data_IF_514041634541
#
_entry.id   IF_514041634541
#
_cell.length_a   1.000
_cell.length_b   1.000
_cell.length_c   1.000
_cell.angle_alpha   90.00
_cell.angle_beta   90.00
_cell.angle_gamma   90.00
#
_symmetry.space_group_name_H-M   'P 1'
#
loop_
_entity.id
_entity.type
_entity.pdbx_description
1 polymer ?
#
# COMPACT_ATOMS: atom_id res chain seq x y z
N UNK A 1 -15.87 38.75 27.61
CA UNK A 1 -15.95 38.55 26.05
C UNK A 1 -17.09 36.92 27.00
N UNK A 2 -18.19 37.31 26.30
CA UNK A 2 -19.07 36.60 26.46
C UNK A 2 -19.26 35.65 25.77
N UNK A 3 -19.33 33.79 26.20
CA UNK A 3 -19.37 33.13 24.85
C UNK A 3 -20.84 32.35 25.16
N UNK A 4 -21.46 31.74 24.48
CA UNK A 4 -22.71 30.68 24.75
C UNK A 4 -22.79 29.16 24.06
N UNK A 5 -23.63 28.80 24.45
CA UNK A 5 -24.24 26.83 24.82
C UNK A 5 -23.15 26.44 22.92
N UNK A 6 -22.70 25.49 23.38
CA UNK A 6 -22.05 24.67 22.16
C UNK A 6 -23.14 24.44 21.29
N UNK A 7 -23.95 24.38 21.37
CA UNK A 7 -25.71 23.53 21.07
C UNK A 7 -26.35 24.97 20.60
N UNK A 8 -25.83 26.38 21.10
CA UNK A 8 -27.25 27.54 20.37
C UNK A 8 -25.90 27.79 19.48
N UNK A 9 -27.39 28.91 18.77
CA UNK A 9 -27.10 29.66 17.74
C UNK A 9 -27.30 31.44 17.32
N UNK A 10 -26.85 32.24 16.98
CA UNK A 10 -27.47 33.17 16.46
C UNK A 10 -27.25 33.29 14.68
N UNK A 11 -28.72 33.97 14.98
CA UNK A 11 -29.44 34.29 13.20
C UNK A 11 -29.03 35.94 12.70
N UNK A 12 -28.43 36.18 11.97
CA UNK A 12 -28.56 37.25 11.23
C UNK A 12 -28.88 38.15 9.88
N UNK A 13 -28.89 38.88 9.79
CA UNK A 13 -29.44 39.15 8.17
C UNK A 13 -28.63 39.38 7.42
N UNK A 14 -27.32 39.56 7.56
CA UNK A 14 -26.18 40.14 6.84
C UNK A 14 -25.09 40.06 7.25
N UNK A 15 -23.77 40.14 6.37
CA UNK A 15 -22.77 40.19 7.13
C UNK A 15 -21.67 40.55 7.72
N UNK A 16 -22.53 42.19 7.70
CA UNK A 16 -21.75 43.22 8.78
C UNK A 16 -21.88 42.66 10.01
N UNK A 17 -23.49 42.23 10.74
CA UNK A 17 -23.84 41.85 11.98
C UNK A 17 -23.31 40.70 11.84
N UNK A 18 -23.25 39.69 11.13
CA UNK A 18 -22.17 38.21 11.42
C UNK A 18 -21.42 38.89 11.90
N UNK A 19 -20.22 39.50 11.28
CA UNK A 19 -19.00 39.82 11.68
C UNK A 19 -18.98 40.31 12.70
N UNK A 20 -19.74 41.54 12.85
CA UNK A 20 -19.65 42.02 14.66
C UNK A 20 -19.65 41.31 15.45
N UNK A 21 -21.08 40.06 15.37
CA UNK A 21 -21.46 39.23 16.47
C UNK A 21 -20.45 38.17 16.66
N UNK A 22 -19.68 37.91 15.42
CA UNK A 22 -18.74 36.71 15.62
C UNK A 22 -17.62 37.13 16.03
N UNK A 23 -17.26 38.55 16.31
CA UNK A 23 -16.20 39.28 17.02
C UNK A 23 -16.98 39.62 18.15
N UNK A 24 -18.00 39.92 18.75
CA UNK A 24 -18.37 40.19 20.04
C UNK A 24 -18.03 38.76 21.11
N UNK A 25 -18.76 37.97 20.46
CA UNK A 25 -18.68 36.51 20.98
C UNK A 25 -17.31 35.48 20.62
N UNK A 26 -16.48 36.81 20.36
CA UNK A 26 -14.88 35.88 20.26
C UNK A 26 -14.45 35.75 21.58
N UNK A 27 -13.71 34.69 22.12
CA UNK A 27 -13.19 33.77 23.30
C UNK A 27 -11.78 33.37 22.69
N UNK A 28 -10.90 34.28 23.77
CA UNK A 28 -9.42 33.76 23.47
C UNK A 28 -9.08 33.93 22.22
N UNK A 29 -9.24 35.05 21.65
CA UNK A 29 -9.08 35.30 19.75
C UNK A 29 -9.57 34.02 19.30
N UNK A 30 -10.48 33.39 19.53
CA UNK A 30 -11.59 32.35 18.45
C UNK A 30 -12.33 32.79 17.89
N UNK A 31 -13.21 33.52 16.65
CA UNK A 31 -14.39 33.30 16.83
C UNK A 31 -15.26 32.54 16.53
N UNK A 32 -16.90 33.10 17.15
CA UNK A 32 -17.54 31.94 16.67
C UNK A 32 -18.33 31.74 15.23
N UNK A 33 -18.30 30.32 14.94
CA UNK A 33 -18.54 29.88 13.64
C UNK A 33 -20.60 29.72 14.39
N UNK A 34 -20.79 29.82 14.94
CA UNK A 34 -21.67 29.87 15.36
C UNK A 34 -23.16 30.99 15.45
N UNK A 35 -22.64 32.07 14.04
CA UNK A 35 -23.44 33.02 14.09
C UNK A 35 -23.79 32.69 12.56
N UNK A 36 -25.24 32.67 11.92
CA UNK A 36 -25.16 32.17 10.59
C UNK A 36 -26.34 33.75 10.25
N UNK A 37 -25.77 33.58 8.83
CA UNK A 37 -27.08 34.48 8.16
C UNK A 37 -28.13 33.52 7.79
N UNK A 38 -29.35 34.45 7.56
CA UNK A 38 -30.53 33.61 7.15
C UNK A 38 -30.40 32.42 6.22
N UNK A 39 -29.84 32.76 5.05
CA UNK A 39 -29.71 31.42 3.90
C UNK A 39 -28.75 30.25 4.67
N UNK A 40 -28.10 30.49 5.48
CA UNK A 40 -26.99 29.94 5.83
C UNK A 40 -27.45 28.89 7.08
N UNK A 41 -28.29 28.81 7.91
CA UNK A 41 -29.37 27.99 8.63
C UNK A 41 -29.51 27.42 8.28
N UNK A 42 -30.25 26.95 6.75
CA UNK A 42 -31.03 26.13 6.46
C UNK A 42 -30.67 24.77 6.93
N UNK A 43 -31.20 23.96 7.45
CA UNK A 43 -31.11 22.32 7.35
C UNK A 43 -30.50 22.19 8.78
N UNK A 44 -30.15 23.33 9.56
CA UNK A 44 -29.24 23.16 10.85
C UNK A 44 -30.41 23.31 11.98
N UNK A 45 -29.95 22.67 13.42
CA UNK A 45 -30.58 22.83 14.38
C UNK A 45 -30.39 22.83 15.53
N UNK A 46 -30.41 24.04 16.28
CA UNK A 46 -30.23 24.23 17.93
C UNK A 46 -30.71 24.28 19.11
N UNK A 47 -30.36 24.29 20.11
CA UNK A 47 -31.53 24.11 21.55
C UNK A 47 -31.85 24.98 21.48
N UNK A 48 -31.03 26.44 21.80
CA UNK A 48 -31.71 27.90 21.82
C UNK A 48 -31.00 28.40 20.91
N UNK A 49 -31.94 29.53 20.50
CA UNK A 49 -31.62 30.48 19.11
C UNK A 49 -31.91 32.02 19.10
N UNK A 50 -31.04 32.78 19.27
CA UNK A 50 -31.61 34.06 19.01
C UNK A 50 -31.60 34.85 17.79
N UNK A 51 -32.70 35.32 17.17
CA UNK A 51 -32.76 35.87 15.81
C UNK A 51 -32.51 37.15 15.87
N UNK A 52 -31.73 38.01 15.56
CA UNK A 52 -30.83 39.21 15.65
C UNK A 52 -31.71 40.76 14.77
N UNK A 53 -31.90 41.52 15.23
CA UNK A 53 -32.87 42.59 14.37
C UNK A 53 -33.35 42.19 12.88
N UNK A 54 -34.29 40.94 13.56
CA UNK A 54 -35.00 40.25 12.16
C UNK A 54 -35.36 41.73 11.34
N UNK A 55 -36.79 42.12 12.01
CA UNK A 55 -37.62 43.40 11.23
C UNK A 55 -36.28 44.70 11.00
N UNK A 56 -35.80 45.19 11.54
CA UNK A 56 -34.63 46.40 11.63
C UNK A 56 -34.13 46.22 9.59
N UNK A 57 -34.19 44.87 9.69
CA UNK A 57 -33.14 44.45 8.66
C UNK A 57 -34.40 44.79 7.02
N UNK A 58 -35.59 44.66 7.49
CA UNK A 58 -36.36 45.23 6.32
C UNK A 58 -37.62 45.78 6.17
N UNK A 59 -37.05 46.97 7.85
CA UNK A 59 -37.42 48.32 7.40
C UNK A 59 -36.71 49.13 6.48
N UNK A 60 -35.38 48.86 5.85
CA UNK A 60 -34.82 49.43 4.77
C UNK A 60 -35.44 49.06 3.67
N UNK A 61 -36.09 47.99 3.05
CA UNK A 61 -36.67 47.81 1.97
C UNK A 61 -38.55 48.25 1.70
N UNK A 62 -37.97 49.18 1.03
CA UNK A 62 -39.16 50.14 0.48
C UNK A 62 -40.16 49.42 -0.29
N UNK A 63 -40.85 48.21 0.19
CA UNK A 63 -41.94 46.98 -0.96
C UNK A 63 -42.48 46.33 0.56
N UNK A 64 -43.90 47.13 0.49
CA UNK A 64 -44.69 46.11 0.81
C UNK A 64 -45.46 45.77 0.11
N UNK A 65 -44.90 44.54 -0.88
CA UNK A 65 -45.57 43.63 -2.26
C UNK A 65 -46.06 42.54 -1.78
N UNK A 66 -46.94 41.77 -2.32
CA UNK A 66 -47.90 40.47 -1.20
C UNK A 66 -46.10 39.78 -1.65
N UNK A 67 -45.44 39.34 -2.56
CA UNK A 67 -44.14 39.05 -2.62
C UNK A 67 -43.09 38.89 -1.99
N UNK A 68 -42.61 40.22 -1.36
CA UNK A 68 -41.84 40.38 -0.47
C UNK A 68 -42.70 39.82 0.56
N UNK A 69 -43.14 40.63 1.20
CA UNK A 69 -43.72 39.51 2.43
C UNK A 69 -44.05 38.40 2.52
N UNK A 70 -43.98 37.40 1.25
CA UNK A 70 -44.04 36.07 1.35
C UNK A 70 -42.58 35.78 1.37
N UNK A 71 -41.76 36.38 1.07
CA UNK A 71 -40.44 36.53 1.17
C UNK A 71 -39.24 36.44 2.58
N UNK A 72 -40.29 37.47 2.73
CA UNK A 72 -39.74 37.80 4.28
C UNK A 72 -40.31 36.75 5.32
N UNK A 73 -41.91 36.39 5.54
CA UNK A 73 -42.50 35.48 6.24
C UNK A 73 -41.89 33.94 6.13
N UNK A 74 -40.89 33.69 4.83
CA UNK A 74 -40.59 32.52 4.52
C UNK A 74 -39.52 32.28 5.49
N UNK A 75 -38.71 33.28 5.54
CA UNK A 75 -37.29 33.52 5.77
C UNK A 75 -37.41 33.19 7.69
N UNK A 76 -38.86 34.26 7.96
CA UNK A 76 -39.10 33.74 9.75
C UNK A 76 -39.26 32.78 9.91
N UNK A 77 -39.92 31.82 8.89
CA UNK A 77 -40.27 30.62 9.19
C UNK A 77 -39.02 29.77 9.32
N UNK A 78 -38.02 29.94 8.68
CA UNK A 78 -36.86 29.29 8.78
C UNK A 78 -36.22 29.14 9.63
N UNK A 79 -36.00 30.80 10.02
CA UNK A 79 -35.53 30.77 11.06
C UNK A 79 -36.09 30.62 12.37
N UNK A 80 -37.49 30.35 12.74
CA UNK A 80 -38.26 29.87 13.47
C UNK A 80 -37.96 28.50 14.16
N UNK A 81 -37.50 27.65 12.68
CA UNK A 81 -38.08 26.01 13.14
C UNK A 81 -36.94 25.43 13.02
N UNK A 82 -35.25 26.66 13.83
CA UNK A 82 -33.71 26.29 14.01
C UNK A 82 -33.79 26.11 15.80
N UNK A 83 -34.70 26.20 16.57
CA UNK A 83 -34.97 25.94 17.68
C UNK A 83 -35.83 25.06 18.16
N UNK A 84 -34.73 24.28 18.60
CA UNK A 84 -35.70 23.23 19.11
C UNK A 84 -36.23 23.08 20.67
N UNK A 85 -35.67 23.75 21.40
CA UNK A 85 -36.18 24.36 23.02
C UNK A 85 -36.73 25.36 23.20
N UNK A 86 -35.76 26.74 22.55
CA UNK A 86 -36.28 27.98 22.91
C UNK A 86 -35.67 28.83 21.98
N UNK A 87 -36.57 30.33 21.12
CA UNK A 87 -36.39 30.83 20.43
C UNK A 87 -36.44 32.31 20.96
N UNK A 88 -35.67 33.39 20.45
CA UNK A 88 -35.30 34.74 21.35
C UNK A 88 -35.49 35.06 20.03
N UNK A 89 -35.99 36.60 20.16
CA UNK A 89 -36.11 37.42 18.87
C UNK A 89 -35.40 38.85 19.94
N UNK A 90 -34.36 39.58 19.37
CA UNK A 90 -33.74 40.59 19.90
C UNK A 90 -34.07 41.59 18.45
N UNK A 91 -34.93 42.58 18.96
CA UNK A 91 -35.73 43.57 17.85
C UNK A 91 -34.81 44.98 18.20
N UNK A 92 -34.04 45.41 18.99
CA UNK A 92 -33.46 46.01 18.86
C UNK A 92 -33.75 47.14 20.55
N UNK A 93 -33.77 48.65 20.20
CA UNK A 93 -34.18 49.52 21.08
C UNK A 93 -35.80 49.81 20.90
N UNK A 94 -36.42 49.45 19.84
CA UNK A 94 -37.71 49.29 19.62
C UNK A 94 -38.32 48.06 19.59
N UNK A 95 -39.94 47.52 20.06
CA UNK A 95 -40.12 46.23 19.80
C UNK A 95 -40.98 46.71 18.50
N UNK A 96 -40.66 45.54 17.58
CA UNK A 96 -41.75 45.65 15.94
C UNK A 96 -43.36 45.49 16.49
N UNK A 97 -43.84 45.73 15.76
CA UNK A 97 -45.47 46.34 16.14
C UNK A 97 -46.03 44.45 15.69
N UNK A 98 -45.38 43.61 14.30
CA UNK A 98 -45.39 42.54 14.35
C UNK A 98 -46.04 41.09 15.51
N UNK A 99 -45.54 41.84 16.62
CA UNK A 99 -45.68 41.49 18.12
C UNK A 99 -46.40 41.39 18.33
N UNK A 100 -47.08 42.66 18.40
CA UNK A 100 -48.80 42.92 18.78
C UNK A 100 -49.85 42.36 18.16
N UNK A 101 -49.67 41.79 16.83
CA UNK A 101 -50.77 40.81 16.43
C UNK A 101 -51.21 39.81 17.25
N UNK A 102 -52.75 40.18 17.57
CA UNK A 102 -53.33 39.30 18.51
C UNK A 102 -53.34 37.62 17.97
N UNK A 103 -52.64 37.13 17.06
CA UNK A 103 -52.62 35.81 16.75
C UNK A 103 -51.29 35.24 17.25
N UNK A 104 -50.32 36.39 17.63
CA UNK A 104 -49.13 35.90 18.20
C UNK A 104 -48.96 36.26 19.69
N UNK A 105 -49.17 38.01 20.14
CA UNK A 105 -48.84 38.43 21.18
C UNK A 105 -49.22 37.31 22.75
N UNK A 106 -50.38 36.54 22.28
CA UNK A 106 -50.83 35.81 23.21
C UNK A 106 -49.69 34.24 23.32
N UNK A 107 -48.61 34.22 22.83
CA UNK A 107 -47.41 33.06 22.66
C UNK A 107 -46.69 33.56 23.02
N UNK A 108 -45.91 34.91 22.91
CA UNK A 108 -45.16 35.17 23.20
C UNK A 108 -44.82 36.01 24.88
N UNK A 109 -43.22 36.22 25.68
CA UNK A 109 -43.35 36.46 26.51
C UNK A 109 -42.41 37.91 25.77
N UNK A 110 -42.45 38.96 26.67
CA UNK A 110 -42.09 40.34 26.03
C UNK A 110 -41.47 40.66 27.68
N UNK A 111 -39.47 40.43 27.46
CA UNK A 111 -38.98 40.78 28.45
C UNK A 111 -37.98 42.00 28.15
N UNK A 112 -37.51 42.91 28.76
CA UNK A 112 -36.31 43.94 28.76
C UNK A 112 -35.45 43.12 29.75
N UNK A 113 -35.42 42.18 30.17
CA UNK A 113 -34.72 41.92 31.26
C UNK A 113 -33.55 40.80 30.46
N UNK A 114 -32.19 41.35 31.07
CA UNK A 114 -31.10 40.43 30.19
C UNK A 114 -31.14 38.60 30.83
N UNK A 115 -31.71 38.81 31.71
CA UNK A 115 -31.96 37.56 32.15
C UNK A 115 -32.89 36.09 32.21
N UNK A 116 -33.45 36.68 31.27
CA UNK A 116 -34.33 36.02 30.08
C UNK A 116 -33.09 35.13 29.39
N UNK A 117 -32.09 35.48 29.03
CA UNK A 117 -31.03 34.73 28.06
C UNK A 117 -29.86 33.65 29.39
N UNK A 118 -30.27 34.20 30.58
CA UNK A 118 -28.92 33.10 31.45
C UNK A 118 -28.76 32.21 30.98
N UNK A 119 -29.68 31.25 30.32
CA UNK A 119 -29.84 29.86 29.59
C UNK A 119 -28.68 30.18 28.38
N UNK A 120 -29.08 30.72 27.76
CA UNK A 120 -28.55 30.86 26.56
C UNK A 120 -26.94 30.92 26.62
N UNK A 121 -26.42 32.14 27.99
CA UNK A 121 -24.71 32.94 28.50
C UNK A 121 -24.31 31.26 28.85
N UNK A 122 -25.54 31.39 29.94
CA UNK A 122 -24.79 30.69 31.53
C UNK A 122 -24.38 29.25 30.57
N UNK A 123 -23.92 28.54 30.38
CA UNK A 123 -23.21 27.03 30.01
C UNK A 123 -22.84 26.65 31.34
N UNK A 124 -23.48 25.75 32.14
CA UNK A 124 -23.30 24.92 33.16
C UNK A 124 -22.61 23.46 32.55
N UNK A 125 -22.37 23.42 31.29
CA UNK A 125 -21.78 22.58 30.12
C UNK A 125 -20.37 22.10 30.63
N UNK A 126 -20.34 20.84 30.69
CA UNK A 126 -19.19 20.31 30.83
C UNK A 126 -18.02 20.15 29.76
N UNK A 127 -17.40 20.12 29.71
CA UNK A 127 -16.10 20.02 28.87
C UNK A 127 -16.82 18.52 27.79
N UNK A 128 -16.69 17.63 28.77
CA UNK A 128 -17.59 16.32 27.98
C UNK A 128 -18.85 16.41 27.15
N UNK A 129 -19.51 17.14 27.60
CA UNK A 129 -21.10 17.73 27.36
C UNK A 129 -20.56 18.50 25.78
N UNK A 130 -19.45 18.95 25.75
CA UNK A 130 -18.88 20.52 24.44
C UNK A 130 -18.28 19.17 23.94
N UNK A 131 -17.38 18.20 24.16
CA UNK A 131 -17.21 17.05 23.31
C UNK A 131 -18.57 16.57 22.45
N UNK A 132 -18.84 15.97 23.31
CA UNK A 132 -20.07 15.22 22.51
C UNK A 132 -20.72 16.05 21.53
N UNK A 133 -21.13 17.68 21.65
CA UNK A 133 -21.59 18.42 21.04
C UNK A 133 -20.87 18.77 19.34
N UNK A 134 -19.31 18.18 19.67
CA UNK A 134 -18.75 19.11 18.77
C UNK A 134 -18.45 17.38 17.53
N UNK A 135 -18.43 16.17 18.70
CA UNK A 135 -18.78 14.99 17.60
C UNK A 135 -19.96 15.10 16.73
N UNK A 136 -20.88 15.26 17.50
CA UNK A 136 -22.36 15.53 16.50
C UNK A 136 -21.88 16.63 15.30
N UNK A 137 -21.55 17.62 15.66
CA UNK A 137 -21.00 18.44 14.30
C UNK A 137 -19.99 17.95 13.36
N UNK A 138 -18.99 17.29 13.81
CA UNK A 138 -18.43 16.51 13.15
C UNK A 138 -18.91 15.07 12.25
N UNK A 139 -19.81 14.84 12.78
CA UNK A 139 -20.82 13.49 11.67
C UNK A 139 -21.14 14.44 10.85
N UNK A 140 -21.82 15.44 10.87
CA UNK A 140 -22.84 16.13 10.18
C UNK A 140 -22.03 17.07 9.14
N UNK A 141 -20.84 17.10 9.55
CA UNK A 141 -19.92 17.53 8.69
C UNK A 141 -19.47 19.28 8.78
N UNK A 142 -20.08 19.58 10.28
CA UNK A 142 -20.38 20.88 10.08
C UNK A 142 -18.70 21.37 11.12
N UNK A 143 -17.73 21.09 9.87
CA UNK A 143 -16.22 21.27 10.89
C UNK A 143 -16.16 22.19 11.47
N UNK A 144 -16.31 23.82 11.08
CA UNK A 144 -15.49 24.78 11.82
C UNK A 144 -16.67 25.53 13.08
N UNK A 145 -18.08 24.50 13.44
CA UNK A 145 -18.35 24.66 14.13
C UNK A 145 -17.67 23.62 15.55
N UNK A 146 -17.44 22.39 15.17
CA UNK A 146 -16.92 21.24 15.73
C UNK A 146 -15.32 21.87 16.17
N UNK A 147 -14.25 22.25 15.00
CA UNK A 147 -13.24 23.21 15.50
C UNK A 147 -13.42 24.41 16.48
N UNK A 148 -14.19 25.17 16.18
CA UNK A 148 -14.62 26.37 17.44
C UNK A 148 -14.69 25.60 18.83
N UNK A 149 -15.68 24.33 19.08
CA UNK A 149 -15.67 23.87 20.53
C UNK A 149 -14.90 23.28 20.61
N UNK A 150 -13.62 22.77 20.44
CA UNK A 150 -12.59 21.43 20.75
C UNK A 150 -11.66 22.88 21.54
N UNK A 151 -11.21 23.82 20.45
CA UNK A 151 -10.39 24.84 20.80
C UNK A 151 -10.96 25.84 21.63
N UNK A 152 -12.00 26.38 22.37
CA UNK A 152 -12.81 27.00 23.13
C UNK A 152 -12.57 26.10 24.75
N UNK A 153 -12.24 24.48 24.86
CA UNK A 153 -12.31 23.78 26.02
C UNK A 153 -11.14 24.73 27.27
N UNK A 154 -11.61 24.08 27.93
CA UNK A 154 -10.95 24.57 29.13
C UNK A 154 -9.51 24.07 28.74
N UNK A 155 -9.19 23.03 28.82
CA UNK A 155 -8.11 22.62 27.87
C UNK A 155 -7.81 21.80 26.77
N UNK A 156 -7.63 22.65 25.48
CA UNK A 156 -7.89 23.13 23.73
C UNK A 156 -7.37 21.20 23.94
N UNK A 157 -8.38 20.70 23.14
CA UNK A 157 -8.07 19.54 22.19
C UNK A 157 -7.23 19.32 20.97
N UNK A 158 -6.21 19.97 21.12
CA UNK A 158 -5.30 20.39 19.97
C UNK A 158 -4.95 19.26 18.96
N UNK A 159 -5.03 17.49 19.29
CA UNK A 159 -5.59 16.87 18.41
C UNK A 159 -6.44 16.45 18.03
N UNK A 160 -7.71 17.17 18.66
CA UNK A 160 -8.41 17.10 17.71
C UNK A 160 -8.90 18.26 16.60
N UNK A 161 -8.51 19.62 17.04
CA UNK A 161 -8.87 20.92 16.40
C UNK A 161 -7.82 20.22 14.86
N UNK A 162 -6.67 19.78 15.11
CA UNK A 162 -5.85 19.08 14.04
C UNK A 162 -6.98 18.23 13.10
N UNK A 163 -7.08 17.36 13.61
CA UNK A 163 -8.16 16.17 12.56
C UNK A 163 -8.97 17.25 12.29
N UNK A 164 -9.81 18.08 12.78
CA UNK A 164 -10.84 18.83 12.34
C UNK A 164 -10.33 19.67 11.10
N UNK A 165 -9.47 20.23 11.64
CA UNK A 165 -8.00 20.83 10.43
C UNK A 165 -7.97 20.41 9.19
N UNK A 166 -7.61 19.50 9.49
CA UNK A 166 -7.21 18.86 8.23
C UNK A 166 -8.81 18.13 6.99
N UNK A 167 -9.74 17.61 8.16
CA UNK A 167 -11.29 17.74 7.27
C UNK A 167 -11.71 19.00 6.86
N UNK A 168 -11.24 20.30 7.28
CA UNK A 168 -11.57 21.11 6.36
C UNK A 168 -10.85 21.50 5.35
N UNK A 169 -9.63 21.12 5.28
CA UNK A 169 -8.94 21.41 3.93
C UNK A 169 -9.31 20.29 3.23
N UNK A 170 -9.80 19.02 3.44
CA UNK A 170 -10.21 18.19 2.43
C UNK A 170 -11.57 18.66 1.76
N UNK A 171 -12.35 19.20 2.33
CA UNK A 171 -13.21 20.01 1.88
C UNK A 171 -13.21 20.84 1.17
N UNK A 172 -12.33 22.02 1.10
CA UNK A 172 -11.53 22.73 0.84
C UNK A 172 -10.54 22.35 -0.74
N UNK A 173 -10.49 21.41 -1.27
CA UNK A 173 -9.62 20.43 -1.93
C UNK A 173 -8.02 20.94 -1.88
N UNK A 174 -7.72 21.41 -0.69
CA UNK A 174 -6.17 21.70 -0.09
C UNK A 174 -5.78 20.37 0.15
N UNK A 175 -5.58 19.58 -0.02
CA UNK A 175 -5.07 18.24 0.05
C UNK A 175 -3.64 18.12 0.75
N UNK A 176 -2.71 19.25 -0.01
CA UNK A 176 -1.69 19.10 0.26
C UNK A 176 -1.47 19.59 1.66
N UNK A 177 -2.07 20.38 2.37
CA UNK A 177 -2.35 20.80 3.61
C UNK A 177 -3.15 20.02 4.54
N UNK A 178 -4.17 19.30 4.20
CA UNK A 178 -4.86 17.89 5.05
C UNK A 178 -3.62 17.21 5.11
N UNK A 179 -3.18 16.82 4.27
CA UNK A 179 -1.94 15.44 4.25
C UNK A 179 -1.19 15.71 5.08
N UNK A 180 -0.31 17.10 5.39
CA UNK A 180 0.57 17.16 6.35
C UNK A 180 0.11 17.29 7.73
N UNK A 181 -1.07 17.76 8.13
CA UNK A 181 -1.88 17.55 9.35
C UNK A 181 -1.86 16.51 9.80
N UNK A 182 -2.73 14.95 8.70
CA UNK A 182 -2.79 13.57 8.74
C UNK A 182 -0.87 13.13 9.50
N UNK A 183 -0.26 13.88 8.54
CA UNK A 183 1.15 12.98 8.68
C UNK A 183 1.46 13.76 10.38
N UNK A 184 1.23 14.95 10.59
CA UNK A 184 1.81 14.79 12.22
C UNK A 184 1.02 14.49 13.39
N UNK A 185 -0.23 13.57 12.92
CA UNK A 185 -1.40 12.82 13.91
C UNK A 185 -1.24 11.39 13.45
N UNK A 186 -0.13 11.30 12.72
CA UNK A 186 0.77 10.02 12.64
C UNK A 186 -0.42 9.01 11.78
N UNK A 187 -1.46 9.55 11.00
CA UNK A 187 -2.30 9.26 10.48
C UNK A 187 -2.27 8.68 9.12
N UNK A 188 -1.22 7.61 8.78
CA UNK A 188 -0.30 7.77 7.70
C UNK A 188 -1.36 7.24 6.27
N UNK A 189 -2.39 6.38 6.47
CA UNK A 189 -3.56 6.45 5.57
C UNK A 189 -4.39 7.76 5.25
N UNK A 190 -4.79 8.32 5.84
CA UNK A 190 -5.14 9.77 5.65
C UNK A 190 -4.45 10.92 4.87
N UNK A 191 -3.10 10.85 5.26
CA UNK A 191 -2.33 11.33 5.11
C UNK A 191 -1.58 11.20 3.66
N UNK A 192 -1.59 10.07 3.38
CA UNK A 192 -1.45 8.93 1.89
C UNK A 192 -1.71 9.20 0.61
N UNK A 193 -3.27 9.21 0.85
CA UNK A 193 -4.35 9.18 0.35
C UNK A 193 -4.34 11.08 -0.42
N UNK A 194 -4.90 11.95 0.60
CA UNK A 194 -4.62 12.99 0.58
C UNK A 194 -3.11 13.53 -0.35
N UNK A 195 -1.75 13.42 0.15
CA UNK A 195 -0.86 13.36 -0.91
C UNK A 195 -0.96 12.66 -2.02
N UNK A 196 -1.89 11.74 -2.37
CA UNK A 196 -1.91 11.17 -3.68
C UNK A 196 -3.09 12.18 -4.38
N UNK A 197 -3.84 12.47 -3.80
CA UNK A 197 -4.72 13.34 -4.62
C UNK A 197 -4.21 14.87 -5.39
N UNK A 198 -3.48 15.92 -4.55
CA UNK A 198 -2.49 16.47 -4.10
C UNK A 198 -1.50 15.84 -5.58
N UNK A 199 -1.06 14.89 -5.95
CA UNK A 199 0.22 14.48 -6.68
C UNK A 199 1.19 14.78 -6.08
N UNK A 200 1.56 14.57 -4.98
CA UNK A 200 3.02 14.69 -3.93
C UNK A 200 3.30 13.21 -3.93
N UNK A 201 3.99 12.79 -4.46
CA UNK A 201 4.09 11.21 -5.17
C UNK A 201 5.22 10.57 -4.02
N UNK A 202 6.48 11.35 -3.57
CA UNK A 202 7.13 11.37 -2.72
C UNK A 202 6.70 11.33 -0.93
N UNK A 203 5.46 12.18 -0.97
CA UNK A 203 5.38 12.30 0.42
C UNK A 203 4.12 11.47 0.55
N UNK A 204 3.40 10.77 -0.50
CA UNK A 204 2.58 9.74 -0.61
C UNK A 204 2.97 8.69 0.10
N UNK A 205 4.18 8.02 -1.19
CA UNK A 205 5.27 6.87 -0.71
C UNK A 205 5.47 6.48 0.58
N UNK A 206 6.02 7.88 1.28
CA UNK A 206 6.44 7.59 2.72
C UNK A 206 5.79 7.81 3.67
N UNK A 207 4.20 7.69 3.52
CA UNK A 207 2.83 7.29 4.31
C UNK A 207 2.57 6.35 4.21
N UNK A 208 2.49 5.57 2.68
CA UNK A 208 2.06 4.30 2.62
C UNK A 208 3.21 3.08 3.46
N UNK A 209 4.46 3.52 3.03
CA UNK A 209 5.63 2.81 3.57
C UNK A 209 5.13 2.62 5.35
N UNK A 210 5.47 3.98 6.03
CA UNK A 210 4.61 4.00 7.25
C UNK A 210 3.41 3.15 7.90
N UNK A 211 1.95 3.35 6.93
CA UNK A 211 0.89 2.69 7.31
C UNK A 211 1.16 1.28 6.71
N UNK A 212 2.60 0.69 6.49
CA UNK A 212 2.87 -0.86 5.91
C UNK A 212 1.70 -1.23 4.60
N UNK A 213 1.48 -0.24 3.84
CA UNK A 213 0.64 -0.64 2.43
C UNK A 213 2.06 -0.50 1.58
N UNK A 214 2.27 -1.62 1.51
CA UNK A 214 3.06 -1.88 0.16
C UNK A 214 2.69 -1.85 -1.22
N UNK A 215 1.49 -2.37 -1.77
CA UNK A 215 0.78 -2.04 -2.86
C UNK A 215 0.36 -0.45 -2.98
N UNK A 216 -0.02 0.63 -2.19
CA UNK A 216 -0.47 1.99 -2.62
C UNK A 216 1.11 2.31 -2.42
N UNK A 217 2.32 2.14 -1.63
CA UNK A 217 3.67 2.57 -1.93
C UNK A 217 4.25 2.56 -3.03
N UNK A 218 4.03 1.17 -3.99
CA UNK A 218 4.53 0.57 -5.12
C UNK A 218 3.91 1.59 -6.21
N UNK A 219 2.77 1.65 -6.30
CA UNK A 219 1.68 2.38 -6.75
C UNK A 219 2.16 4.18 -6.93
N UNK A 220 2.65 4.66 -5.72
CA UNK A 220 3.30 6.03 -5.58
C UNK A 220 4.72 5.91 -6.32
N UNK A 221 5.54 4.84 -6.26
CA UNK A 221 7.02 4.69 -6.78
C UNK A 221 7.21 4.67 -8.28
N UNK A 222 5.77 3.68 -9.09
CA UNK A 222 5.14 3.23 -10.00
C UNK A 222 5.36 5.11 -11.32
N UNK A 223 4.07 6.19 -9.86
CA UNK A 223 4.44 7.33 -10.42
C UNK A 223 5.53 8.39 -10.61
N UNK A 224 6.32 7.61 -9.75
CA UNK A 224 7.84 8.70 -9.57
C UNK A 224 8.48 7.77 -10.77
N UNK A 225 8.33 7.04 -11.54
CA UNK A 225 8.73 6.66 -12.38
C UNK A 225 9.85 5.67 -11.62
N UNK A 226 9.72 5.25 -10.51
CA UNK A 226 11.01 3.81 -9.65
C UNK A 226 10.85 2.57 -9.96
N UNK A 227 10.80 2.32 -11.18
CA UNK A 227 10.18 0.68 -11.46
C UNK A 227 11.05 -0.06 -10.72
N UNK A 228 12.27 0.00 -10.75
CA UNK A 228 13.62 -1.00 -10.06
C UNK A 228 13.44 -0.96 -8.43
N UNK A 229 12.62 0.37 -7.99
CA UNK A 229 12.30 0.23 -6.56
C UNK A 229 11.37 -0.55 -6.40
N UNK A 230 9.84 -0.76 -7.04
CA UNK A 230 8.53 -1.45 -7.09
C UNK A 230 9.64 -2.65 -7.26
N UNK A 231 10.16 -3.25 -8.13
CA UNK A 231 10.19 -4.82 -7.84
C UNK A 231 11.09 -5.29 -6.66
N UNK A 232 11.90 -4.09 -6.66
CA UNK A 232 12.65 -4.80 -4.98
C UNK A 232 11.83 -4.46 -4.03
N UNK A 233 10.64 -3.67 -3.77
CA UNK A 233 9.47 -3.57 -2.64
C UNK A 233 9.12 -4.96 -2.27
N UNK A 234 8.20 -5.37 -3.82
CA UNK A 234 7.72 -6.58 -3.88
C UNK A 234 8.31 -8.05 -3.74
N UNK A 235 9.84 -8.21 -3.52
CA UNK A 235 10.68 -8.99 -3.50
C UNK A 235 10.88 -8.98 -1.91
N UNK A 236 11.00 -7.33 -1.16
CA UNK A 236 11.19 -7.72 0.16
C UNK A 236 9.99 -7.98 1.03
N UNK A 237 9.19 -7.64 0.34
CA UNK A 237 7.80 -8.29 1.04
C UNK A 237 7.82 -9.27 0.87
N UNK A 238 8.23 -10.52 0.10
CA UNK A 238 8.05 -12.31 -0.75
C UNK A 238 7.08 -12.19 -1.61
N UNK A 239 6.10 -11.29 -1.85
CA UNK A 239 5.67 -11.15 -3.03
C UNK A 239 6.01 -11.96 -4.75
N UNK A 240 6.43 -12.75 -4.46
CA UNK A 240 7.93 -13.37 -5.57
C UNK A 240 6.57 -13.26 -6.96
N UNK A 241 5.20 -12.87 -7.24
CA UNK A 241 4.40 -13.00 -8.16
C UNK A 241 4.60 -11.73 -9.02
N UNK A 242 4.16 -10.86 -8.01
CA UNK A 242 4.54 -9.28 -8.76
C UNK A 242 6.05 -8.64 -8.67
N UNK A 243 6.90 -9.75 -7.71
CA UNK A 243 8.55 -9.21 -8.05
C UNK A 243 8.93 -9.63 -9.70
N UNK A 244 8.73 -11.36 -10.02
CA UNK A 244 8.80 -11.70 -10.75
C UNK A 244 8.23 -10.82 -12.05
N UNK A 245 7.19 -10.41 -12.33
CA UNK A 245 6.31 -9.52 -13.22
C UNK A 245 6.77 -8.28 -13.53
N UNK A 246 7.25 -7.61 -12.59
CA UNK A 246 8.39 -6.51 -12.71
C UNK A 246 9.81 -6.26 -13.33
N UNK A 247 10.13 -7.47 -12.61
CA UNK A 247 11.59 -7.60 -13.51
C UNK A 247 11.29 -8.24 -14.90
N UNK A 248 10.51 -8.93 -15.27
CA UNK A 248 10.11 -9.04 -16.47
C UNK A 248 10.31 -7.94 -17.11
N UNK A 249 9.16 -6.80 -16.93
CA UNK A 249 9.00 -5.92 -17.57
C UNK A 249 10.28 -4.98 -17.67
N UNK A 250 10.85 -5.09 -16.49
CA UNK A 250 12.54 -4.46 -16.89
C UNK A 250 13.40 -5.13 -17.95
N UNK A 251 13.07 -5.88 -18.07
CA UNK A 251 14.00 -7.30 -18.59
C UNK A 251 15.29 -7.44 -17.94
N UNK A 252 15.20 -7.60 -16.51
CA UNK A 252 15.74 -7.75 -15.81
C UNK A 252 16.27 -9.18 -15.59
N UNK A 253 16.71 -10.21 -16.67
CA UNK A 253 16.85 -11.53 -16.94
C UNK A 253 17.38 -12.12 -15.51
N UNK A 254 18.65 -11.68 -14.87
CA UNK A 254 18.83 -12.38 -13.57
C UNK A 254 18.00 -12.22 -12.45
N UNK A 255 17.66 -11.08 -12.60
CA UNK A 255 16.49 -10.96 -11.25
C UNK A 255 15.62 -11.69 -11.34
N UNK A 256 14.79 -11.69 -12.57
CA UNK A 256 14.02 -13.12 -13.03
C UNK A 256 14.23 -14.47 -12.83
N UNK A 257 15.43 -14.63 -12.76
CA UNK A 257 15.91 -16.50 -12.31
C UNK A 257 15.83 -16.43 -11.05
N UNK A 258 16.05 -15.48 -10.32
CA UNK A 258 16.51 -15.54 -8.43
C UNK A 258 15.29 -15.61 -8.25
N UNK A 259 13.86 -14.90 -8.85
CA UNK A 259 12.60 -15.10 -8.19
C UNK A 259 12.26 -16.21 -8.71
N UNK A 260 12.22 -16.88 -9.64
CA UNK A 260 12.05 -17.85 -9.77
C UNK A 260 12.34 -19.14 -9.37
N UNK A 261 13.87 -18.72 -8.67
CA UNK A 261 14.16 -19.88 -7.78
C UNK A 261 13.67 -19.95 -6.27
N UNK A 262 13.30 -18.43 -5.79
CA UNK A 262 12.19 -18.26 -4.73
C UNK A 262 11.22 -19.45 -4.96
N UNK A 263 10.52 -19.08 -5.73
CA UNK A 263 9.11 -19.66 -6.38
C UNK A 263 9.19 -20.90 -6.54
N UNK A 264 10.35 -21.71 -6.42
CA UNK A 264 10.82 -23.17 -6.66
C UNK A 264 10.21 -24.05 -8.51
N UNK A 265 10.12 -22.88 -9.09
CA UNK A 265 9.97 -23.03 -10.65
C UNK A 265 11.75 -23.12 -11.36
N UNK A 266 11.50 -23.81 -11.11
CA UNK A 266 12.95 -24.74 -11.11
C UNK A 266 13.93 -24.72 -12.99
N UNK A 267 12.51 -25.25 -13.69
CA UNK A 267 12.58 -25.25 -15.09
C UNK A 267 12.94 -23.63 -15.53
N UNK A 268 11.81 -23.04 -14.99
CA UNK A 268 12.04 -21.78 -15.42
C UNK A 268 13.20 -20.37 -15.17
N UNK A 269 14.00 -20.94 -13.62
CA UNK A 269 14.51 -20.14 -13.02
C UNK A 269 15.79 -20.31 -13.91
N UNK A 270 16.16 -21.94 -14.67
CA UNK A 270 17.05 -22.58 -15.50
C UNK A 270 17.19 -21.83 -17.02
N UNK A 271 16.01 -21.44 -17.49
CA UNK A 271 15.74 -21.23 -18.73
C UNK A 271 16.40 -19.53 -18.75
N UNK A 272 15.94 -18.67 -17.77
CA UNK A 272 15.97 -17.07 -17.15
C UNK A 272 17.30 -17.33 -17.52
N UNK A 273 17.92 -18.26 -16.67
CA UNK A 273 19.74 -18.10 -16.45
C UNK A 273 20.49 -18.36 -17.52
N UNK A 274 20.04 -18.79 -18.43
CA UNK A 274 20.40 -19.03 -19.89
C UNK A 274 20.43 -17.72 -20.86
N UNK A 275 19.45 -16.93 -20.17
CA UNK A 275 19.68 -15.68 -21.02
C UNK A 275 20.65 -14.93 -20.53
N UNK A 276 21.33 -14.78 -19.33
CA UNK A 276 22.17 -13.99 -18.45
C UNK A 276 23.94 -14.80 -18.78
N UNK A 277 23.98 -15.82 -19.34
CA UNK A 277 25.02 -16.94 -19.56
C UNK A 277 24.96 -17.38 -18.33
N UNK A 278 24.29 -17.97 -17.55
CA UNK A 278 25.02 -18.55 -16.19
C UNK A 278 24.66 -19.49 -16.00
N UNK A 279 25.26 -20.56 -17.38
CA UNK A 279 25.38 -21.79 -16.99
C UNK A 279 25.52 -23.10 -15.76
N UNK A 280 25.83 -22.46 -14.84
CA UNK A 280 26.24 -23.10 -14.21
C UNK A 280 25.09 -23.37 -13.04
N UNK A 281 24.42 -21.78 -12.42
CA UNK A 281 23.12 -22.12 -12.24
C UNK A 281 22.28 -22.59 -12.83
N UNK A 282 22.16 -22.60 -14.22
CA UNK A 282 20.81 -22.70 -15.03
C UNK A 282 20.85 -24.49 -14.43
N UNK A 283 22.32 -25.02 -14.55
CA UNK A 283 22.27 -26.74 -14.35
C UNK A 283 21.79 -27.06 -13.08
N UNK A 284 22.45 -26.22 -12.12
CA UNK A 284 21.62 -26.26 -10.72
C UNK A 284 20.00 -26.33 -10.90
N UNK A 285 19.60 -25.95 -11.07
CA UNK A 285 18.17 -25.86 -11.09
C UNK A 285 17.69 -26.69 -12.45
N UNK A 286 18.18 -27.12 -13.18
CA UNK A 286 17.40 -28.49 -13.77
C UNK A 286 17.88 -29.83 -13.18
N UNK A 287 18.57 -29.57 -12.53
CA UNK A 287 19.26 -30.97 -11.32
C UNK A 287 18.01 -30.82 -10.40
N UNK A 288 17.87 -29.74 -9.73
CA UNK A 288 16.51 -30.07 -8.74
C UNK A 288 15.38 -30.28 -9.10
N UNK A 289 15.15 -30.12 -10.55
CA UNK A 289 14.31 -30.41 -11.61
C UNK A 289 13.99 -31.65 -11.98
N UNK A 290 15.10 -32.41 -11.48
CA UNK A 290 15.56 -33.86 -12.35
C UNK A 290 15.55 -34.02 -13.60
N UNK A 291 15.67 -32.91 -13.78
CA UNK A 291 16.31 -32.68 -15.66
C UNK A 291 17.78 -32.43 -16.21
N UNK A 292 18.00 -33.73 -15.60
CA UNK A 292 19.71 -33.89 -15.60
C UNK A 292 20.13 -33.90 -17.09
N UNK A 293 19.51 -34.25 -18.24
CA UNK A 293 20.06 -34.28 -19.58
C UNK A 293 20.60 -32.71 -19.52
N UNK A 294 19.52 -31.52 -19.72
CA UNK A 294 19.95 -30.30 -19.26
C UNK A 294 20.27 -29.91 -18.70
N UNK A 295 20.65 -30.34 -17.66
CA UNK A 295 21.93 -30.00 -16.87
C UNK A 295 23.31 -29.99 -17.32
N UNK A 296 23.50 -31.34 -18.08
CA UNK A 296 24.56 -31.34 -18.91
C UNK A 296 24.64 -31.11 -19.63
N UNK A 297 23.80 -30.72 -20.79
CA UNK A 297 23.48 -29.73 -21.52
C UNK A 297 24.37 -28.34 -21.42
N UNK A 298 24.05 -27.84 -20.44
CA UNK A 298 24.59 -26.77 -19.84
C UNK A 298 25.61 -26.03 -18.89
N UNK A 299 26.26 -27.24 -18.53
CA UNK A 299 27.50 -27.77 -17.87
C UNK A 299 28.73 -28.30 -18.74
N UNK A 300 28.68 -28.19 -20.23
CA UNK A 300 29.30 -28.92 -21.18
C UNK A 300 29.48 -27.05 -21.89
N UNK A 301 28.33 -26.13 -21.55
CA UNK A 301 29.09 -24.90 -22.39
C UNK A 301 30.13 -24.25 -21.72
N UNK A 302 30.17 -24.32 -20.07
CA UNK A 302 31.44 -23.89 -19.62
C UNK A 302 32.32 -24.92 -19.34
N UNK A 303 32.36 -26.27 -19.83
CA UNK A 303 33.30 -27.30 -19.81
C UNK A 303 33.17 -28.27 -19.21
N UNK A 304 32.82 -27.66 -17.84
CA UNK A 304 32.79 -28.12 -16.03
C UNK A 304 32.19 -29.94 -16.27
N UNK A 305 33.39 -30.58 -16.44
CA UNK A 305 33.31 -31.63 -16.48
C UNK A 305 33.51 -32.45 -15.16
N UNK A 306 33.83 -31.97 -13.99
CA UNK A 306 33.96 -32.72 -12.64
C UNK A 306 32.33 -32.80 -12.49
N UNK A 307 31.37 -31.98 -12.76
CA UNK A 307 30.11 -31.70 -12.42
C UNK A 307 28.93 -32.70 -13.05
N UNK A 308 29.92 -32.69 -14.46
CA UNK A 308 28.95 -33.96 -15.43
C UNK A 308 29.25 -35.09 -14.76
N UNK A 309 30.20 -35.70 -14.68
CA UNK A 309 30.50 -36.47 -14.04
C UNK A 309 29.86 -37.44 -12.90
N UNK A 310 29.42 -36.05 -11.91
CA UNK A 310 28.97 -36.06 -10.65
C UNK A 310 27.66 -36.41 -10.62
N UNK A 311 26.79 -35.99 -12.15
CA UNK A 311 25.57 -36.65 -12.51
C UNK A 311 25.48 -37.67 -12.79
N UNK A 312 26.46 -38.40 -13.67
CA UNK A 312 25.86 -39.45 -14.06
C UNK A 312 26.88 -40.61 -12.95
N UNK A 313 27.36 -40.34 -11.95
CA UNK A 313 27.57 -41.25 -11.17
C UNK A 313 26.76 -41.53 -10.05
N UNK A 314 25.88 -40.50 -9.59
CA UNK A 314 24.68 -40.55 -8.81
C UNK A 314 23.51 -41.16 -9.55
N UNK A 315 23.04 -41.19 -10.66
CA UNK A 315 22.73 -41.78 -12.09
C UNK A 315 22.83 -43.80 -11.87
N UNK A 316 23.81 -43.76 -11.75
CA UNK A 316 24.85 -45.27 -11.62
C UNK A 316 24.87 -45.32 -13.35
N UNK A 317 25.66 -44.40 -13.80
CA UNK A 317 25.51 -44.63 -15.56
C UNK A 317 26.61 -43.85 -15.93
N UNK A 318 27.72 -44.71 -15.35
CA UNK A 318 28.83 -44.58 -15.82
C UNK A 318 29.42 -44.40 -16.90
N UNK A 319 28.70 -45.51 -17.53
CA UNK A 319 29.08 -45.78 -19.14
C UNK A 319 28.62 -45.08 -20.13
N UNK A 320 27.32 -44.64 -19.81
CA UNK A 320 26.92 -43.21 -20.72
C UNK A 320 27.34 -42.02 -20.55
N UNK A 321 28.42 -41.87 -19.65
CA UNK A 321 29.65 -40.65 -19.20
C UNK A 321 30.36 -40.86 -19.89
N UNK A 322 31.08 -42.24 -20.26
CA UNK A 322 32.33 -42.50 -20.94
C UNK A 322 31.91 -42.11 -22.49
N UNK A 323 30.29 -42.91 -22.96
CA UNK A 323 29.82 -42.21 -24.12
C UNK A 323 29.83 -40.88 -25.07
N UNK A 324 29.65 -39.79 -23.53
CA UNK A 324 29.67 -38.35 -23.49
C UNK A 324 31.15 -38.08 -23.89
N UNK A 325 31.99 -38.52 -23.36
CA UNK A 325 33.34 -38.24 -23.09
C UNK A 325 34.29 -38.65 -24.33
N UNK A 326 33.84 -39.91 -24.54
CA UNK A 326 34.49 -39.87 -26.14
C UNK A 326 33.63 -39.20 -26.75
N UNK A 327 32.57 -38.92 -27.28
CA UNK A 327 31.82 -38.46 -28.59
C UNK A 327 31.94 -36.64 -28.63
N UNK A 328 32.69 -36.27 -27.41
CA UNK A 328 33.25 -34.87 -27.19
C UNK A 328 34.76 -34.96 -27.22
N UNK A 329 35.19 -35.91 -27.83
CA UNK A 329 36.73 -36.04 -27.30
C UNK A 329 37.86 -35.80 -26.50
N UNK A 330 37.22 -35.53 -25.06
CA UNK A 330 37.56 -35.88 -24.11
C UNK A 330 38.32 -36.40 -23.69
N UNK A 331 39.16 -37.19 -24.13
CA UNK A 331 40.61 -38.31 -23.66
C UNK A 331 40.75 -38.78 -22.54
N UNK A 332 41.34 -37.51 -21.94
CA UNK A 332 41.90 -37.43 -20.55
C UNK A 332 40.69 -37.95 -19.55
N UNK A 333 39.21 -37.23 -19.90
CA UNK A 333 38.57 -38.29 -18.70
C UNK A 333 37.94 -39.22 -19.18
N UNK A 334 37.58 -39.52 -20.38
CA UNK A 334 37.56 -41.06 -21.04
C UNK A 334 38.48 -41.76 -20.24
N UNK A 335 39.53 -41.98 -20.45
CA UNK A 335 40.38 -42.50 -19.73
C UNK A 335 40.63 -43.21 -18.67
N UNK A 336 40.24 -41.96 -17.56
CA UNK A 336 40.13 -42.01 -15.96
C UNK A 336 38.73 -42.91 -15.48
N UNK A 337 37.65 -42.62 -16.87
CA UNK A 337 36.13 -43.38 -16.61
C UNK A 337 36.32 -44.67 -16.88
N UNK A 338 36.78 -44.74 -17.67
CA UNK A 338 37.13 -46.49 -18.20
C UNK A 338 37.62 -47.47 -17.38
N UNK A 339 39.22 -46.84 -17.09
CA UNK A 339 40.24 -47.15 -16.13
C UNK A 339 38.95 -47.85 -14.78
N UNK A 340 38.20 -46.98 -14.08
CA UNK A 340 37.44 -47.67 -13.19
C UNK A 340 36.23 -48.26 -13.42
N UNK A 341 35.29 -48.25 -14.83
CA UNK A 341 34.63 -48.94 -14.99
C UNK A 341 35.41 -50.67 -15.08
N UNK A 342 36.48 -50.56 -15.55
CA UNK A 342 37.26 -51.60 -16.22
C UNK A 342 37.81 -52.30 -14.29
N UNK A 343 37.91 -51.70 -13.48
CA UNK A 343 38.36 -51.99 -12.33
C UNK A 343 37.69 -52.77 -11.21
N UNK A 344 36.36 -51.46 -11.67
CA UNK A 344 35.07 -51.92 -10.60
C UNK A 344 34.70 -53.34 -11.63
N UNK A 345 34.92 -53.99 -12.77
CA UNK A 345 33.65 -55.42 -13.04
C UNK A 345 34.60 -56.55 -12.50
N UNK A 346 35.88 -56.32 -11.83
CA UNK A 346 36.81 -57.01 -11.76
C UNK A 346 37.31 -58.13 -12.89
N UNK A 347 38.56 -58.93 -12.81
CA UNK A 347 38.95 -59.87 -13.58
C UNK A 347 37.82 -60.63 -14.56
N UNK A 348 36.79 -61.00 -13.40
CA UNK A 348 35.50 -62.06 -13.95
C UNK A 348 35.12 -61.67 -14.70
N UNK A 349 34.15 -61.07 -14.92
CA UNK A 349 33.27 -60.15 -15.45
C UNK A 349 33.38 -58.64 -16.37
N UNK A 350 34.58 -58.31 -16.96
CA UNK A 350 34.92 -57.23 -17.83
C UNK A 350 34.70 -58.05 -19.17
N UNK A 351 34.12 -56.94 -19.80
CA UNK A 351 33.77 -57.34 -21.13
C UNK A 351 35.05 -56.95 -22.33
N UNK A 352 35.53 -58.23 -23.09
CA UNK A 352 36.41 -57.73 -24.06
C UNK A 352 36.64 -56.28 -24.67
N UNK A 353 35.57 -56.00 -24.74
CA UNK A 353 35.27 -55.05 -25.42
C UNK A 353 35.45 -53.67 -24.79
N UNK A 354 35.20 -53.88 -23.17
CA UNK A 354 35.45 -52.60 -22.22
C UNK A 354 37.15 -52.23 -22.47
N UNK A 355 37.67 -53.30 -22.10
CA UNK A 355 39.15 -53.30 -22.21
C UNK A 355 39.38 -52.72 -23.68
N UNK A 356 39.50 -53.62 -24.92
CA UNK A 356 39.66 -53.05 -26.28
C UNK A 356 39.88 -51.09 -26.27
N UNK A 357 38.31 -50.89 -25.53
CA UNK A 357 38.21 -49.39 -25.95
C UNK A 357 38.88 -48.61 -24.80
N UNK A 358 39.65 -48.81 -23.76
CA UNK A 358 40.01 -48.62 -22.84
C UNK A 358 41.35 -48.14 -23.43
N UNK A 359 42.38 -50.03 -24.30
CA UNK A 359 43.88 -49.30 -24.16
C UNK A 359 43.51 -48.69 -25.77
N UNK A 360 42.67 -48.32 -26.53
CA UNK A 360 42.95 -47.96 -27.72
C UNK A 360 42.90 -46.09 -27.38
N UNK A 361 41.95 -46.17 -26.05
CA UNK A 361 41.89 -44.20 -25.48
C UNK A 361 43.39 -44.13 -24.74
N UNK A 362 43.83 -44.87 -24.18
CA UNK A 362 45.31 -44.71 -23.49
C UNK A 362 46.05 -44.77 -24.52
N UNK A 363 46.21 -45.66 -26.02
CA UNK A 363 47.31 -45.11 -27.06
C UNK A 363 47.07 -43.15 -27.59
N UNK A 364 45.62 -43.43 -27.29
CA UNK A 364 45.63 -41.75 -28.08
C UNK A 364 45.77 -40.85 -27.10
N UNK A 365 46.02 -40.99 -25.79
CA UNK A 365 46.52 -39.90 -24.41
C UNK A 365 48.20 -40.45 -24.27
N UNK A 366 48.61 -41.14 -25.86
CA UNK A 366 50.23 -41.26 -25.00
C UNK A 366 50.57 -42.40 -24.32
N UNK A 367 49.71 -42.72 -23.32
CA UNK A 367 50.14 -44.09 -22.07
C UNK A 367 50.14 -44.96 -22.99
N UNK A 368 51.44 -45.45 -23.97
CA UNK A 368 51.41 -46.70 -24.28
C UNK A 368 51.89 -47.95 -23.77
N UNK A 369 52.55 -47.46 -22.24
CA UNK A 369 52.75 -48.87 -21.42
C UNK A 369 51.77 -49.17 -20.84
N UNK A 370 50.12 -48.64 -20.24
CA UNK A 370 49.31 -48.64 -19.97
C UNK A 370 48.24 -49.02 -20.90
N UNK A 371 48.79 -48.74 -22.31
CA UNK A 371 47.72 -49.46 -23.43
C UNK A 371 48.29 -51.14 -23.73
N UNK A 372 49.52 -51.14 -23.87
CA UNK A 372 50.17 -52.69 -23.83
C UNK A 372 49.55 -53.61 -22.75
N UNK A 373 50.01 -52.96 -21.77
CA UNK A 373 49.13 -53.92 -20.39
C UNK A 373 47.77 -54.04 -20.51
N UNK A 374 46.98 -52.86 -20.82
CA UNK A 374 45.76 -53.52 -20.88
C UNK A 374 44.94 -54.38 -21.93
N UNK A 375 45.74 -54.12 -23.24
CA UNK A 375 45.83 -55.07 -24.50
C UNK A 375 46.60 -56.46 -23.93
N UNK A 376 47.21 -56.56 -23.86
CA UNK A 376 47.74 -58.04 -23.03
C UNK A 376 47.02 -58.54 -21.61
N UNK A 377 46.05 -58.23 -21.28
CA UNK A 377 45.17 -58.98 -20.04
C UNK A 377 43.75 -58.88 -20.88
N UNK A 378 43.53 -58.41 -21.51
CA UNK A 378 42.38 -58.49 -22.77
C UNK A 378 42.44 -60.00 -23.49
N UNK A 379 43.76 -59.89 -24.28
CA UNK A 379 43.74 -60.79 -25.10
C UNK A 379 44.38 -62.19 -24.24
N UNK A 380 44.46 -62.26 -23.09
CA UNK A 380 44.85 -63.25 -22.06
C UNK A 380 43.65 -64.22 -21.78
N UNK A 381 42.85 -62.78 -21.48
CA UNK A 381 41.39 -63.41 -21.31
C UNK A 381 40.69 -64.20 -22.31
N UNK A 382 41.11 -63.45 -23.79
CA UNK A 382 40.26 -64.39 -24.67
C UNK A 382 40.66 -65.78 -25.15
N UNK A 383 41.73 -65.88 -24.92
CA UNK A 383 42.71 -66.80 -24.95
C UNK A 383 42.15 -68.20 -23.74
N UNK A 384 41.70 -67.89 -22.33
CA UNK A 384 41.23 -68.59 -21.44
C UNK A 384 39.73 -69.14 -21.63
N UNK A 385 39.63 -68.34 -21.97
CA UNK A 385 37.65 -68.28 -22.20
C UNK A 385 37.52 -69.56 -23.29
N UNK A 386 38.76 -69.30 -24.77
CA UNK A 386 38.70 -70.29 -25.94
C UNK A 386 38.68 -71.90 -25.16
N UNK A 387 40.11 -71.55 -24.04
CA UNK A 387 40.24 -72.71 -23.20
C UNK A 387 39.46 -73.46 -22.57
N UNK A 388 38.79 -72.36 -21.47
CA UNK A 388 37.34 -73.02 -20.59
C UNK A 388 36.29 -73.64 -21.75
N UNK A 389 35.87 -73.38 -23.03
CA UNK A 389 35.22 -73.77 -23.89
C UNK A 389 35.39 -75.10 -24.60
N UNK A 390 36.63 -75.18 -24.63
CA UNK A 390 37.15 -76.90 -25.48
C UNK A 390 37.32 -77.65 -24.35
N UNK A 391 37.40 -76.80 -22.83
CA UNK A 391 37.02 -78.22 -22.08
C UNK A 391 35.82 -79.16 -21.77
N UNK A 392 34.77 -77.61 -21.77
CA UNK A 392 33.60 -78.16 -21.47
C UNK A 392 32.40 -79.18 -22.74
N UNK A 393 33.46 -79.20 -23.23
CA UNK A 393 33.01 -79.72 -24.77
C UNK A 393 33.37 -81.11 -25.20
N UNK A 394 34.60 -81.33 -24.40
CA UNK A 394 35.21 -82.49 -23.93
C UNK A 394 34.23 -83.28 -23.01
#
# INVERSE_FOLDING_TARGET
NDDFGSRNAIIVANEQEKRKLKRQFSKDGIESERVFLFTEVKGLEFNEVIVWKFFEHFESWRSDSREFNKFKYNLLYVCTTRAREKIYFYDGEKINSFWERPEIKEHISISESPEVLDSFFGTDETDGEKIQTAEKYEQLGNYKQAREIYAKLKQPRLDLVAKVDALIYEEERDFANAGRIWFSLEQWENAGNDYEKAKLWEDAERCWDKADNYQRQAFCLEQLGKFEDVALLYEIREDWNEAEKRWRDLSNWEKVAVVCEKQKKCVEAALEWKKVPNFERAADNYCLANEHKDAVRCLLEVDNWQRIEGIYRQASTLSKFADLCESRENWTTLEKVLTEIYTQKGWKWVSANDGKRLASVQEKNGNLDNAINTWLDVNGKELYNLLKKSIILS
#
